data_IF_988009464211
#
_entry.id   IF_988009464211
#
_cell.length_a   1.000
_cell.length_b   1.000
_cell.length_c   1.000
_cell.angle_alpha   90.00
_cell.angle_beta   90.00
_cell.angle_gamma   90.00
#
_symmetry.space_group_name_H-M   'P 1'
#
loop_
_entity.id
_entity.type
_entity.pdbx_description
1 polymer ?
#
# COMPACT_ATOMS: atom_id res chain seq x y z
N UNK A 1 -15.60 19.84 14.66
CA UNK A 1 -14.24 18.77 13.73
C UNK A 1 -12.62 19.11 14.58
N UNK A 2 -12.07 17.77 14.61
CA UNK A 2 -10.85 18.45 15.29
C UNK A 2 -9.59 19.24 14.59
N UNK A 3 -8.98 20.34 14.92
CA UNK A 3 -8.66 21.45 14.78
C UNK A 3 -6.71 20.13 13.76
N UNK A 4 -6.58 18.91 14.15
CA UNK A 4 -6.19 17.81 13.50
C UNK A 4 -6.24 17.38 12.53
N UNK A 5 -7.44 17.05 12.04
CA UNK A 5 -7.97 16.79 10.49
C UNK A 5 -7.31 17.45 9.48
N UNK A 6 -6.88 18.78 8.91
CA UNK A 6 -6.31 19.60 7.76
C UNK A 6 -5.08 19.52 7.66
N UNK A 7 -4.06 19.20 8.77
CA UNK A 7 -2.70 18.65 8.65
C UNK A 7 -2.61 16.99 7.72
N UNK A 8 -3.77 16.36 7.92
CA UNK A 8 -3.53 14.97 7.71
C UNK A 8 -4.23 15.03 5.99
N UNK A 9 -4.89 16.23 5.55
CA UNK A 9 -5.74 16.46 4.78
C UNK A 9 -4.69 16.76 3.72
N UNK A 10 -3.71 17.55 4.09
CA UNK A 10 -2.77 18.27 3.25
C UNK A 10 -1.84 17.03 2.94
N UNK A 11 -1.17 16.13 3.35
CA UNK A 11 -0.89 15.15 3.39
C UNK A 11 -1.24 14.26 2.58
N UNK A 12 -2.63 13.96 2.74
CA UNK A 12 -3.49 12.89 1.36
C UNK A 12 -3.19 13.66 0.39
N UNK A 13 -3.52 14.90 0.55
CA UNK A 13 -3.02 15.63 -0.79
C UNK A 13 -1.74 15.80 -1.29
N UNK A 14 -0.98 15.45 -0.32
CA UNK A 14 0.89 15.65 -1.03
C UNK A 14 0.90 14.10 -1.74
N UNK A 15 0.19 13.18 -1.24
CA UNK A 15 -0.11 11.75 -1.80
C UNK A 15 -0.18 11.60 -2.89
N UNK A 16 -1.60 12.38 -3.10
CA UNK A 16 -2.48 12.46 -4.62
C UNK A 16 -1.27 13.22 -5.69
N UNK A 17 -0.75 14.30 -5.08
CA UNK A 17 0.13 15.12 -6.11
C UNK A 17 1.83 14.52 -6.34
N UNK A 18 2.11 13.67 -4.92
CA UNK A 18 3.44 13.07 -5.81
C UNK A 18 3.11 11.61 -6.89
N UNK A 19 2.15 11.16 -6.04
CA UNK A 19 1.94 9.97 -6.38
C UNK A 19 1.09 9.60 -7.71
N UNK A 20 -0.02 10.54 -7.74
CA UNK A 20 -1.10 10.29 -8.59
C UNK A 20 -1.22 11.36 -9.39
N UNK A 21 -0.67 12.36 -9.45
CA UNK A 21 -0.54 13.75 -10.53
C UNK A 21 1.06 13.64 -11.13
N UNK A 22 2.03 13.08 -10.30
CA UNK A 22 3.51 12.88 -10.44
C UNK A 22 3.93 14.30 -10.76
N UNK A 23 3.68 15.54 -9.71
CA UNK A 23 3.92 16.76 -9.51
C UNK A 23 4.79 17.08 -8.03
N UNK A 24 5.97 16.65 -8.45
CA UNK A 24 6.72 16.66 -7.70
C UNK A 24 6.75 18.23 -6.81
N UNK A 25 7.25 19.46 -7.10
CA UNK A 25 7.23 20.22 -6.31
C UNK A 25 5.77 20.44 -5.52
N UNK A 26 4.94 20.67 -6.01
CA UNK A 26 3.47 20.65 -5.15
C UNK A 26 3.29 19.65 -4.65
N UNK A 27 3.56 18.11 -4.82
CA UNK A 27 3.65 17.02 -4.13
C UNK A 27 4.61 17.42 -2.62
N UNK A 28 5.41 17.75 -2.55
CA UNK A 28 6.72 18.28 -1.22
C UNK A 28 6.32 19.61 -0.72
N UNK A 29 5.85 20.65 -1.62
CA UNK A 29 5.17 21.44 -0.63
C UNK A 29 4.09 21.53 -0.13
N UNK A 30 3.14 20.31 -0.90
CA UNK A 30 2.24 20.14 0.27
C UNK A 30 2.56 19.50 1.60
N UNK A 31 3.42 18.54 1.32
CA UNK A 31 4.11 17.33 2.34
C UNK A 31 4.58 18.72 3.69
N UNK A 32 5.33 19.52 3.16
CA UNK A 32 6.00 20.05 4.25
C UNK A 32 4.91 21.40 4.98
N UNK A 33 3.90 21.70 4.23
CA UNK A 33 2.91 22.28 4.90
C UNK A 33 2.04 21.58 5.63
N UNK A 34 2.12 20.23 5.38
CA UNK A 34 1.46 19.35 6.46
C UNK A 34 1.81 19.23 7.75
N UNK A 35 3.39 18.60 7.70
CA UNK A 35 4.22 19.13 8.78
C UNK A 35 3.99 20.25 9.17
N UNK A 36 4.36 21.04 9.19
CA UNK A 36 4.54 22.61 9.49
C UNK A 36 3.11 23.06 10.22
N UNK A 37 1.99 22.54 9.12
CA UNK A 37 0.33 22.91 10.35
C UNK A 37 0.33 22.00 11.49
N UNK A 38 0.95 20.80 11.22
CA UNK A 38 0.81 19.54 12.60
C UNK A 38 1.24 19.91 13.51
N UNK A 39 2.77 20.59 13.30
CA UNK A 39 4.02 21.26 14.19
C UNK A 39 2.61 22.28 15.28
N UNK A 40 2.16 23.07 14.20
CA UNK A 40 1.35 24.50 14.98
C UNK A 40 0.01 23.83 16.21
N UNK A 41 -0.34 22.57 15.17
CA UNK A 41 -1.94 22.52 15.41
C UNK A 41 -1.67 21.36 17.25
N UNK A 42 -0.45 20.75 16.85
CA UNK A 42 -0.58 19.28 17.98
C UNK A 42 0.53 18.75 17.81
N UNK A 43 1.56 18.96 18.85
CA UNK A 43 3.43 18.41 18.23
C UNK A 43 2.96 17.07 18.75
N UNK A 44 2.18 16.25 19.33
CA UNK A 44 1.94 14.60 18.91
C UNK A 44 1.86 14.37 17.64
N UNK A 45 0.54 15.01 17.22
CA UNK A 45 0.39 14.58 15.67
C UNK A 45 1.51 15.13 14.53
N UNK A 46 2.86 16.43 14.98
CA UNK A 46 3.15 16.45 14.11
C UNK A 46 4.55 15.34 14.25
N UNK A 47 4.97 14.85 15.30
CA UNK A 47 5.77 13.60 15.65
C UNK A 47 5.73 12.78 14.72
N UNK A 48 3.91 12.00 14.66
CA UNK A 48 3.35 11.06 13.59
C UNK A 48 4.08 11.57 12.42
N UNK A 49 3.21 12.32 11.99
CA UNK A 49 3.38 12.73 10.86
C UNK A 49 4.32 12.96 10.16
N UNK A 50 5.90 13.49 10.82
CA UNK A 50 7.00 13.51 10.12
C UNK A 50 7.36 12.27 10.24
N UNK A 51 6.86 10.84 10.42
CA UNK A 51 7.25 9.43 10.68
C UNK A 51 6.73 9.19 8.67
N UNK A 52 5.77 9.32 8.83
CA UNK A 52 4.64 9.23 7.60
C UNK A 52 5.17 9.71 6.89
N UNK A 53 5.68 10.92 6.86
CA UNK A 53 6.47 12.22 5.53
C UNK A 53 7.49 11.57 4.79
N UNK A 54 8.46 11.31 6.47
CA UNK A 54 9.38 10.70 5.70
C UNK A 54 9.53 8.96 5.00
N UNK A 55 8.35 8.23 4.79
CA UNK A 55 8.37 7.32 4.45
C UNK A 55 8.07 7.42 3.34
N UNK A 56 6.93 8.77 3.17
CA UNK A 56 6.42 9.13 1.36
C UNK A 56 7.51 9.76 0.97
N UNK A 57 8.45 10.59 1.55
CA UNK A 57 10.00 11.53 0.50
C UNK A 57 10.72 10.30 0.33
N UNK A 58 11.12 9.25 1.04
CA UNK A 58 11.85 8.38 0.47
C UNK A 58 11.44 7.63 -0.42
N UNK A 59 9.79 7.17 -0.95
CA UNK A 59 9.74 6.19 -1.50
C UNK A 59 9.69 7.01 -2.92
N UNK A 60 9.30 8.99 -2.47
CA UNK A 60 9.23 9.37 -4.07
C UNK A 60 10.63 9.78 -4.89
N UNK A 61 11.37 9.28 -3.78
CA UNK A 61 13.12 9.66 -4.31
C UNK A 61 13.52 8.61 -5.35
N UNK A 62 12.51 7.41 -5.63
CA UNK A 62 13.23 6.53 -6.41
C UNK A 62 11.80 6.36 -7.34
N UNK A 63 12.11 6.25 -8.84
CA UNK A 63 10.73 5.63 -9.57
C UNK A 63 10.10 4.26 -9.64
N UNK A 64 9.06 4.48 -9.00
CA UNK A 64 7.87 3.21 -9.08
C UNK A 64 7.23 2.48 -10.16
N UNK A 65 7.91 2.02 -11.07
CA UNK A 65 7.37 1.93 -12.44
C UNK A 65 7.89 0.04 -12.36
N UNK A 66 7.47 -0.39 -13.11
CA UNK A 66 7.23 -2.05 -13.25
C UNK A 66 8.95 -2.39 -14.18
N UNK A 67 9.75 -1.69 -13.70
CA UNK A 67 11.13 -2.24 -14.04
C UNK A 67 11.85 -3.42 -13.44
N UNK A 68 12.01 -4.50 -14.28
CA UNK A 68 12.53 -5.51 -13.36
C UNK A 68 13.91 -5.96 -13.37
N UNK A 69 14.93 -4.83 -14.12
CA UNK A 69 16.33 -4.58 -14.26
C UNK A 69 16.72 -5.08 -12.40
N UNK A 70 17.90 -5.89 -12.31
CA UNK A 70 18.20 -6.08 -10.84
C UNK A 70 19.03 -5.04 -10.34
N UNK A 71 19.23 -4.06 -11.13
CA UNK A 71 19.79 -2.68 -10.46
C UNK A 71 18.35 -1.58 -9.85
N UNK A 72 17.51 -1.40 -10.31
CA UNK A 72 16.01 -0.96 -10.48
C UNK A 72 15.58 -1.72 -9.13
N UNK A 73 15.46 -2.94 -9.31
CA UNK A 73 14.54 -4.02 -8.09
C UNK A 73 15.87 -3.68 -6.73
N UNK A 74 16.78 -3.52 -6.84
CA UNK A 74 17.60 -3.65 -5.78
C UNK A 74 17.23 -1.94 -4.85
N UNK A 75 17.13 -0.97 -6.10
CA UNK A 75 17.15 0.38 -6.09
C UNK A 75 15.76 0.59 -5.05
N UNK A 76 14.81 0.37 -5.23
CA UNK A 76 13.41 0.48 -5.26
C UNK A 76 13.04 -0.70 -3.60
N UNK A 77 13.88 -1.49 -4.03
CA UNK A 77 13.29 -2.59 -2.75
C UNK A 77 14.43 -1.70 -1.34
N UNK A 78 15.49 -1.65 -1.66
CA UNK A 78 15.94 -0.28 -0.92
C UNK A 78 15.17 0.65 0.00
N UNK A 79 14.83 1.52 -1.12
CA UNK A 79 13.48 2.72 -0.81
C UNK A 79 12.25 1.81 0.31
N UNK A 80 11.95 1.15 -0.82
CA UNK A 80 10.74 0.22 0.40
C UNK A 80 11.05 0.03 1.48
N UNK A 81 12.53 -0.87 1.88
CA UNK A 81 13.06 -1.37 3.06
C UNK A 81 13.29 0.14 4.51
N UNK A 82 13.89 1.29 3.78
CA UNK A 82 14.31 2.17 4.30
C UNK A 82 12.92 3.45 4.69
N UNK A 83 11.74 2.98 3.85
CA UNK A 83 10.46 3.95 3.95
C UNK A 83 9.51 3.06 5.22
N UNK A 84 10.20 1.88 5.64
CA UNK A 84 9.85 1.30 6.86
C UNK A 84 10.76 1.21 8.39
N UNK A 85 11.79 0.92 7.80
CA UNK A 85 12.63 0.75 8.68
C UNK A 85 13.01 2.26 9.24
N UNK A 86 13.28 3.40 8.70
CA UNK A 86 13.85 4.62 9.26
C UNK A 86 12.25 5.46 10.12
N UNK A 87 10.61 5.27 10.06
CA UNK A 87 9.60 5.50 10.54
C UNK A 87 9.66 4.34 12.01
N UNK A 88 9.62 3.27 11.78
CA UNK A 88 10.05 2.28 13.15
C UNK A 88 11.24 2.68 13.75
N UNK A 89 12.34 2.41 13.37
CA UNK A 89 13.47 3.21 14.20
C UNK A 89 13.27 4.76 14.89
N UNK A 90 12.98 5.75 14.32
CA UNK A 90 12.49 6.89 14.77
C UNK A 90 11.95 6.51 15.99
N UNK A 91 10.74 6.59 15.81
CA UNK A 91 9.28 5.62 17.08
C UNK A 91 10.39 4.67 18.15
N UNK A 92 10.70 4.18 17.25
CA UNK A 92 11.23 3.12 18.72
C UNK A 92 11.96 3.87 19.58
N UNK A 93 13.39 4.34 18.65
CA UNK A 93 14.77 4.50 19.70
C UNK A 93 14.73 6.48 20.07
N UNK A 94 14.30 6.88 19.25
CA UNK A 94 14.14 8.59 19.27
C UNK A 94 12.78 8.77 19.80
N UNK A 95 11.74 8.43 19.68
CA UNK A 95 10.62 9.23 20.24
C UNK A 95 10.23 7.86 21.51
N UNK A 96 11.14 6.96 21.72
CA UNK A 96 10.47 6.36 22.46
C UNK A 96 9.15 5.68 22.68
N UNK A 97 8.66 5.22 21.56
CA UNK A 97 7.25 4.83 21.53
C UNK A 97 7.11 3.95 20.86
N UNK A 98 5.91 2.87 21.32
CA UNK A 98 6.04 1.55 20.84
C UNK A 98 4.54 1.26 20.22
N UNK A 99 4.25 2.05 19.14
CA UNK A 99 3.30 2.38 18.03
C UNK A 99 3.39 1.32 16.93
N UNK A 100 4.76 1.76 16.64
CA UNK A 100 4.80 0.69 15.13
C UNK A 100 5.23 -0.45 15.84
N UNK A 101 4.51 -1.92 15.64
CA UNK A 101 4.59 -3.20 15.94
C UNK A 101 3.77 -3.90 14.87
N UNK A 102 4.52 -5.40 14.65
CA UNK A 102 4.28 -6.23 13.49
C UNK A 102 4.05 -7.29 13.81
N UNK A 103 2.89 -7.50 14.34
CA UNK A 103 2.19 -8.67 14.97
C UNK A 103 2.07 -10.07 14.29
N UNK A 104 3.38 -10.94 14.02
CA UNK A 104 3.52 -11.23 13.42
C UNK A 104 2.42 -13.19 13.80
N UNK A 105 2.98 -12.99 15.22
CA UNK A 105 2.27 -14.86 15.85
C UNK A 105 1.25 -14.44 16.61
N UNK A 106 0.19 -14.35 16.39
CA UNK A 106 -1.03 -13.79 17.19
C UNK A 106 -1.34 -15.14 18.11
N UNK A 107 -0.98 -16.41 17.92
CA UNK A 107 -0.74 -17.90 18.25
C UNK A 107 -2.09 -18.53 18.59
N UNK A 108 -3.14 -17.65 17.48
CA UNK A 108 -4.44 -18.26 17.25
C UNK A 108 -4.97 -18.65 16.48
N UNK A 109 -6.09 -19.54 15.92
CA UNK A 109 -6.49 -20.38 15.10
C UNK A 109 -7.22 -19.52 14.09
N UNK A 110 -7.03 -19.06 13.55
CA UNK A 110 -8.59 -18.21 12.56
C UNK A 110 -9.89 -18.89 12.30
N UNK A 111 -10.73 -18.17 12.81
CA UNK A 111 -12.14 -18.52 12.93
C UNK A 111 -12.78 -19.33 11.81
N UNK A 112 -13.83 -19.80 11.64
CA UNK A 112 -14.29 -19.78 10.19
C UNK A 112 -14.67 -19.03 9.37
N UNK A 113 -15.21 -17.78 9.78
CA UNK A 113 -15.35 -16.80 8.83
C UNK A 113 -14.05 -16.28 8.23
N UNK A 114 -13.14 -16.08 9.05
CA UNK A 114 -11.86 -15.25 8.48
C UNK A 114 -11.34 -16.30 7.46
N UNK A 115 -11.46 -17.63 7.17
CA UNK A 115 -10.78 -18.75 6.52
C UNK A 115 -12.01 -18.37 5.45
N UNK A 116 -13.14 -18.52 5.06
CA UNK A 116 -14.27 -17.90 4.20
C UNK A 116 -13.71 -16.43 3.60
N UNK A 117 -13.49 -15.30 4.03
CA UNK A 117 -13.00 -14.63 3.76
C UNK A 117 -11.88 -14.76 2.73
N UNK A 118 -10.60 -15.50 3.30
CA UNK A 118 -9.51 -15.61 2.22
C UNK A 118 -10.06 -16.17 0.98
N UNK A 119 -11.10 -17.43 1.28
CA UNK A 119 -11.35 -17.63 -0.06
C UNK A 119 -12.41 -16.32 -1.05
N UNK A 120 -13.24 -15.74 -0.16
CA UNK A 120 -13.80 -14.71 -0.71
C UNK A 120 -13.18 -13.58 -1.77
N UNK A 121 -11.89 -13.35 -0.99
CA UNK A 121 -11.04 -12.59 -1.77
C UNK A 121 -10.26 -12.85 -3.32
N UNK A 122 -10.29 -14.57 -3.06
CA UNK A 122 -9.62 -15.01 -4.35
C UNK A 122 -10.41 -14.79 -5.26
N UNK A 123 -11.87 -15.10 -4.93
CA UNK A 123 -12.99 -15.21 -6.06
C UNK A 123 -13.69 -13.97 -6.73
N UNK A 124 -12.95 -12.99 -5.40
CA UNK A 124 -13.56 -11.15 -5.89
C UNK A 124 -12.20 -10.95 -6.73
N UNK A 125 -10.94 -11.65 -6.18
CA UNK A 125 -9.78 -10.84 -7.52
C UNK A 125 -10.15 -11.55 -8.95
N UNK A 126 -10.31 -12.93 -8.63
CA UNK A 126 -10.81 -13.75 -9.70
C UNK A 126 -11.82 -13.04 -10.91
N UNK A 127 -12.59 -12.40 -10.54
CA UNK A 127 -13.90 -12.22 -11.40
C UNK A 127 -13.59 -10.58 -11.48
N UNK A 128 -12.25 -9.47 -10.92
CA UNK A 128 -12.77 -8.37 -10.74
C UNK A 128 -11.29 -8.27 -11.64
N UNK A 129 -10.00 -8.48 -11.19
CA UNK A 129 -8.88 -8.20 -11.67
C UNK A 129 -9.04 -8.47 -13.56
N UNK A 130 -9.08 -9.94 -13.99
CA UNK A 130 -8.88 -9.97 -15.18
C UNK A 130 -10.05 -8.89 -15.84
N UNK A 131 -11.12 -8.56 -15.49
CA UNK A 131 -11.87 -7.76 -16.29
C UNK A 131 -11.75 -6.16 -16.16
N UNK A 132 -10.59 -5.68 -14.91
CA UNK A 132 -10.37 -4.93 -14.63
C UNK A 132 -8.99 -4.35 -15.66
N UNK A 133 -8.32 -5.28 -15.64
CA UNK A 133 -6.35 -5.52 -16.61
C UNK A 133 -6.96 -5.09 -18.14
N UNK A 134 -7.51 -6.24 -18.57
CA UNK A 134 -7.95 -6.64 -20.02
C UNK A 134 -8.61 -5.69 -20.40
N UNK A 135 -10.06 -4.71 -20.16
CA UNK A 135 -10.93 -3.88 -20.50
C UNK A 135 -10.31 -2.66 -20.59
N UNK A 136 -9.89 -2.04 -19.60
CA UNK A 136 -8.61 -0.52 -19.58
C UNK A 136 -7.32 -1.29 -20.13
N UNK A 137 -6.24 -2.15 -20.71
CA UNK A 137 -5.36 -2.03 -20.88
C UNK A 137 -4.36 -2.01 -20.06
N UNK A 138 -4.63 -1.50 -19.11
CA UNK A 138 -3.56 -1.37 -17.86
C UNK A 138 -2.49 -2.16 -17.25
N UNK A 139 -2.64 -3.70 -18.05
CA UNK A 139 -1.72 -4.59 -17.95
C UNK A 139 -0.39 -4.79 -18.73
N UNK A 140 -0.59 -3.22 -19.28
CA UNK A 140 0.47 -2.94 -20.20
C UNK A 140 1.60 -2.22 -19.03
N UNK A 141 1.12 -1.79 -17.78
CA UNK A 141 1.84 -0.97 -16.93
C UNK A 141 2.57 -1.82 -16.58
N UNK A 142 2.82 -3.20 -16.38
CA UNK A 142 3.41 -4.16 -15.96
C UNK A 142 4.20 -4.92 -17.05
N UNK A 143 5.83 -5.74 -16.89
CA UNK A 143 6.61 -6.50 -18.03
C UNK A 143 5.44 -7.50 -18.39
N UNK A 144 5.95 -7.67 -19.37
CA UNK A 144 5.40 -8.87 -19.89
C UNK A 144 6.37 -10.33 -19.56
N UNK A 145 5.93 -10.90 -18.83
CA UNK A 145 5.97 -12.12 -18.14
C UNK A 145 6.29 -13.69 -19.15
N UNK A 146 6.51 -13.55 -20.14
CA UNK A 146 6.33 -14.60 -21.06
C UNK A 146 7.81 -15.21 -20.53
N UNK A 147 9.06 -14.30 -20.63
CA UNK A 147 10.12 -14.40 -20.15
C UNK A 147 10.32 -15.67 -18.76
N UNK A 148 11.15 -16.50 -18.21
CA UNK A 148 11.30 -17.30 -17.28
C UNK A 148 11.84 -16.20 -16.67
N UNK A 149 12.61 -15.73 -16.80
CA UNK A 149 12.96 -14.57 -15.85
C UNK A 149 12.32 -13.60 -15.22
N UNK A 150 11.71 -12.71 -16.16
CA UNK A 150 10.93 -12.00 -15.99
C UNK A 150 9.69 -12.50 -14.98
N UNK A 151 9.23 -13.20 -15.18
CA UNK A 151 7.94 -13.90 -14.55
C UNK A 151 8.21 -14.05 -12.97
N UNK A 152 9.50 -14.99 -12.80
CA UNK A 152 9.82 -15.07 -11.52
C UNK A 152 10.15 -13.54 -10.52
N UNK A 153 10.73 -12.63 -11.40
CA UNK A 153 10.77 -11.05 -11.03
C UNK A 153 9.57 -10.37 -10.32
N UNK A 154 8.49 -10.77 -11.68
CA UNK A 154 7.64 -10.40 -11.34
C UNK A 154 6.77 -11.09 -10.39
N UNK A 155 6.42 -12.03 -9.93
CA UNK A 155 6.29 -12.84 -8.97
C UNK A 155 6.73 -12.07 -7.94
N UNK A 156 8.22 -12.39 -7.46
CA UNK A 156 8.59 -12.27 -6.20
C UNK A 156 8.42 -10.55 -6.01
N UNK A 157 8.28 -9.45 -7.05
CA UNK A 157 8.11 -8.02 -7.25
C UNK A 157 6.69 -7.93 -6.34
N UNK A 158 5.77 -8.40 -7.15
CA UNK A 158 4.15 -8.53 -6.42
C UNK A 158 3.93 -8.35 -5.44
N UNK A 159 4.77 -9.83 -4.61
CA UNK A 159 4.19 -10.48 -2.89
C UNK A 159 5.37 -9.22 -2.49
N UNK A 160 6.68 -9.16 -2.53
CA UNK A 160 7.35 -8.16 -1.76
C UNK A 160 6.71 -6.83 -1.74
N UNK A 161 5.96 -6.24 -2.33
CA UNK A 161 5.30 -5.31 -2.55
C UNK A 161 4.33 -5.06 -1.53
N UNK A 162 3.68 -6.05 -1.52
CA UNK A 162 2.19 -6.20 -1.28
C UNK A 162 2.44 -6.91 0.20
N UNK A 163 3.58 -7.34 0.60
CA UNK A 163 3.92 -7.60 1.97
C UNK A 163 4.57 -5.95 2.25
N UNK A 164 4.92 -5.40 1.83
CA UNK A 164 5.39 -4.12 2.10
C UNK A 164 4.28 -2.58 2.54
N UNK A 165 3.31 -2.84 2.05
CA UNK A 165 1.76 -2.02 2.21
C UNK A 165 1.56 -2.87 3.21
N UNK A 166 1.29 -3.75 4.10
CA UNK A 166 1.21 -3.70 5.26
C UNK A 166 1.67 -2.99 5.80
N UNK A 167 3.09 -3.23 6.12
CA UNK A 167 4.02 -2.84 7.05
C UNK A 167 4.05 -1.62 6.86
N UNK A 168 3.94 -0.55 5.53
CA UNK A 168 3.77 0.61 5.71
C UNK A 168 2.49 1.20 6.22
N UNK A 169 1.28 1.00 4.94
CA UNK A 169 0.18 1.89 4.99
C UNK A 169 -0.54 1.19 6.43
N UNK A 170 -0.61 -0.35 6.76
CA UNK A 170 -1.40 -0.38 8.06
C UNK A 170 -0.65 -0.33 9.11
N UNK A 171 0.92 -0.90 9.17
CA UNK A 171 1.26 -1.58 10.48
C UNK A 171 1.85 0.35 10.95
N UNK A 172 2.12 0.91 10.02
CA UNK A 172 2.51 2.18 9.76
C UNK A 172 1.75 3.76 9.67
N UNK A 173 1.06 3.98 9.05
CA UNK A 173 0.56 4.98 8.64
C UNK A 173 -0.92 4.69 9.37
N UNK A 174 -1.92 3.83 9.20
CA UNK A 174 -3.32 3.36 10.01
C UNK A 174 -3.16 3.68 11.51
N UNK A 175 -1.92 2.71 12.09
CA UNK A 175 -1.52 2.59 13.09
C UNK A 175 -0.90 3.96 14.09
N UNK A 176 -0.54 4.96 12.83
CA UNK A 176 -0.34 6.29 13.89
C UNK A 176 -1.04 7.17 13.70
N UNK A 177 -2.46 7.35 12.63
CA UNK A 177 -3.32 8.33 12.13
C UNK A 177 -4.54 7.69 13.08
N UNK A 178 -4.55 6.69 13.86
CA UNK A 178 -5.83 6.30 15.10
C UNK A 178 -5.33 6.46 15.94
N UNK A 179 -4.03 7.17 16.49
CA UNK A 179 -4.22 8.00 17.67
C UNK A 179 -4.58 9.60 18.14
N UNK A 180 -5.26 10.01 16.50
CA UNK A 180 -5.36 11.35 16.20
C UNK A 180 -6.82 11.25 16.14
N UNK A 181 -7.18 10.25 15.46
CA UNK A 181 -8.85 10.07 14.67
C UNK A 181 -9.49 8.54 15.31
N UNK A 182 -10.70 8.73 15.04
CA UNK A 182 -11.37 7.52 15.38
C UNK A 182 -11.20 6.42 13.77
N UNK A 183 -11.10 5.26 13.86
CA UNK A 183 -10.25 4.04 13.59
C UNK A 183 -11.17 4.04 12.07
N UNK A 184 -12.21 4.30 11.75
CA UNK A 184 -12.92 4.62 10.25
C UNK A 184 -12.34 5.95 9.73
N UNK A 185 -11.91 6.69 10.39
CA UNK A 185 -11.28 8.36 9.54
C UNK A 185 -9.64 7.94 9.41
N UNK A 186 -9.27 7.46 9.73
CA UNK A 186 -8.05 7.20 10.15
C UNK A 186 -7.51 6.35 8.38
N UNK A 187 -8.55 5.31 8.91
CA UNK A 187 -8.86 4.53 7.78
C UNK A 187 -9.01 4.98 6.37
N UNK A 188 -10.22 5.68 6.34
CA UNK A 188 -10.23 6.65 5.05
C UNK A 188 -8.98 7.44 4.55
N UNK A 189 -8.36 8.15 5.42
CA UNK A 189 -6.92 8.91 5.35
C UNK A 189 -6.12 7.83 5.05
N UNK A 190 -5.45 7.11 5.42
CA UNK A 190 -4.66 5.96 5.24
C UNK A 190 -4.79 5.26 3.62
N UNK A 191 -6.21 5.18 3.09
CA UNK A 191 -6.46 4.32 1.79
C UNK A 191 -6.51 5.68 0.95
N UNK A 192 -6.32 6.98 1.22
CA UNK A 192 -5.93 7.85 0.25
C UNK A 192 -4.79 7.67 -0.73
N UNK A 193 -4.01 7.65 0.66
CA UNK A 193 -2.41 7.49 0.11
C UNK A 193 -1.92 6.45 -0.25
N UNK A 194 -2.51 5.03 0.24
CA UNK A 194 -2.14 3.82 -0.30
C UNK A 194 -2.47 3.37 -1.80
N UNK A 195 -3.98 4.12 -1.79
CA UNK A 195 -4.18 4.16 -3.48
C UNK A 195 -3.88 5.16 -4.36
N UNK A 196 -2.89 6.46 -3.77
CA UNK A 196 -2.42 6.97 -4.63
C UNK A 196 -0.68 6.40 -4.77
N UNK A 197 -0.18 5.65 -3.78
CA UNK A 197 0.79 4.86 -4.31
C UNK A 197 0.54 3.81 -5.29
N UNK A 198 -0.50 3.01 -4.99
CA UNK A 198 -0.79 2.29 -6.20
C UNK A 198 -1.16 2.56 -7.58
N UNK A 199 -1.57 3.80 -7.50
CA UNK A 199 -1.63 4.26 -8.90
C UNK A 199 -0.24 4.60 -9.82
N UNK A 200 0.70 5.07 -8.97
CA UNK A 200 2.27 5.30 -9.57
C UNK A 200 2.37 3.46 -10.04
N UNK A 201 2.29 2.76 -9.48
CA UNK A 201 2.78 1.36 -9.78
C UNK A 201 2.44 1.02 -11.18
N UNK A 202 1.04 1.29 -11.14
CA UNK A 202 0.28 0.55 -12.32
C UNK A 202 -1.14 1.11 -12.06
N UNK A 203 -1.76 0.66 -11.22
CA UNK A 203 -3.53 0.47 -11.02
C UNK A 203 -4.02 2.33 -11.30
N UNK A 204 -4.14 2.28 -13.11
CA UNK A 204 -4.76 3.34 -13.40
C UNK A 204 -5.77 3.22 -13.50
N UNK A 205 -6.30 4.19 -14.63
CA UNK A 205 -8.04 4.20 -15.30
C UNK A 205 -8.78 4.36 -13.64
N UNK A 206 -9.69 3.54 -14.14
CA UNK A 206 -10.39 3.30 -12.89
C UNK A 206 -10.31 2.30 -11.46
N UNK A 207 -8.58 2.05 -11.36
CA UNK A 207 -8.47 1.13 -10.32
C UNK A 207 -8.52 1.96 -9.15
N UNK A 208 -8.19 3.09 -8.76
CA UNK A 208 -8.80 3.73 -7.49
C UNK A 208 -10.15 3.12 -6.76
N UNK A 209 -10.69 2.64 -7.78
CA UNK A 209 -12.37 1.92 -7.46
C UNK A 209 -12.20 0.81 -6.65
N UNK A 210 -11.13 -0.15 -7.39
CA UNK A 210 -10.30 -1.10 -6.54
C UNK A 210 -9.46 -1.69 -5.39
N UNK A 211 -8.09 -0.38 -5.47
CA UNK A 211 -7.52 -0.17 -4.36
C UNK A 211 -7.94 0.49 -3.54
N UNK A 212 -8.37 1.69 -3.29
CA UNK A 212 -9.42 1.92 -2.13
C UNK A 212 -10.25 1.33 -1.05
N UNK A 213 -11.03 0.97 -1.52
CA UNK A 213 -11.72 -0.30 -1.02
C UNK A 213 -11.18 -1.30 -0.30
N UNK A 214 -10.16 -2.19 -0.91
CA UNK A 214 -9.14 -2.89 -0.44
C UNK A 214 -8.32 -2.41 0.56
N UNK A 215 -7.21 -1.19 0.41
CA UNK A 215 -7.03 -0.69 1.78
C UNK A 215 -7.87 -0.46 2.86
N UNK A 216 -9.14 -0.09 2.33
CA UNK A 216 -9.93 -0.16 3.57
C UNK A 216 -10.41 -1.54 4.71
N UNK A 217 -10.84 -2.51 3.45
CA UNK A 217 -10.52 -3.68 4.20
C UNK A 217 -9.85 -3.91 5.06
N UNK A 218 -8.31 -3.89 4.54
CA UNK A 218 -7.18 -4.59 5.21
C UNK A 218 -6.71 -3.77 6.22
N UNK A 219 -7.19 -2.07 6.28
CA UNK A 219 -6.93 -1.69 7.60
C UNK A 219 -7.76 -2.11 8.69
N UNK A 220 -9.22 -2.42 8.28
CA UNK A 220 -10.76 -3.21 8.88
C UNK A 220 -10.39 -4.46 9.37
N UNK A 221 -9.73 -4.84 8.76
CA UNK A 221 -9.46 -6.43 8.85
C UNK A 221 -7.93 -6.15 10.29
N UNK A 222 -6.96 -5.51 10.55
CA UNK A 222 -6.20 -5.60 10.82
C UNK A 222 -6.52 -4.78 12.49
N UNK A 223 -7.61 -3.89 12.03
CA UNK A 223 -8.25 -3.69 13.15
C UNK A 223 -8.89 -4.72 13.86
N UNK A 224 -9.44 -5.90 13.54
CA UNK A 224 -10.24 -6.79 13.76
C UNK A 224 -9.41 -7.67 15.02
N UNK A 225 -8.38 -8.49 13.92
CA UNK A 225 -7.74 -9.65 14.03
C UNK A 225 -6.05 -9.05 14.92
N UNK A 226 -5.76 -8.35 14.50
CA UNK A 226 -4.43 -7.44 15.09
C UNK A 226 -3.19 -8.13 14.89
N UNK A 227 -3.54 -9.04 13.34
CA UNK A 227 -2.62 -10.09 13.12
C UNK A 227 -2.30 -9.74 11.52
N UNK A 228 -0.75 -9.30 11.69
CA UNK A 228 0.02 -8.64 10.53
C UNK A 228 -0.19 -10.52 9.46
N UNK A 229 0.09 -11.42 9.83
CA UNK A 229 0.12 -12.60 9.02
C UNK A 229 -1.23 -12.81 8.46
N UNK A 230 -2.48 -12.71 9.45
CA UNK A 230 -3.56 -13.05 8.76
C UNK A 230 -3.80 -11.52 7.21
N UNK A 231 -3.49 -10.16 7.48
CA UNK A 231 -3.36 -9.09 6.31
C UNK A 231 -2.52 -9.29 5.43
N UNK A 232 -1.22 -9.67 5.71
CA UNK A 232 -0.38 -9.96 4.25
C UNK A 232 -0.81 -11.17 3.84
N UNK A 233 -1.66 -12.22 4.66
CA UNK A 233 -2.12 -13.45 3.69
C UNK A 233 -3.08 -12.93 3.11
N UNK A 234 -4.16 -12.02 2.87
CA UNK A 234 -5.03 -11.45 2.32
C UNK A 234 -4.65 -10.92 1.51
N UNK A 235 -3.99 -10.06 1.52
CA UNK A 235 -3.36 -9.19 0.73
C UNK A 235 -2.31 -10.24 -0.71
N UNK A 236 -1.53 -11.37 -0.36
CA UNK A 236 -0.76 -12.12 -0.93
C UNK A 236 -1.71 -12.82 -1.82
N UNK A 237 -2.70 -13.04 -1.17
CA UNK A 237 -3.97 -14.17 -2.32
C UNK A 237 -4.05 -13.35 -3.46
N UNK A 238 -4.60 -12.14 -3.26
CA UNK A 238 -5.32 -11.58 -3.75
C UNK A 238 -3.95 -11.30 -4.88
N UNK A 239 -3.01 -10.21 -4.30
CA UNK A 239 -1.53 -10.64 -5.48
C UNK A 239 -0.96 -11.87 -6.24
N UNK A 240 -1.50 -13.12 -5.68
CA UNK A 240 -1.32 -14.44 -6.55
C UNK A 240 -2.49 -14.49 -7.71
N UNK A 241 -3.26 -13.82 -7.42
CA UNK A 241 -4.86 -13.64 -8.60
C UNK A 241 -4.56 -12.50 -9.68
N UNK A 242 -3.65 -11.09 -9.03
CA UNK A 242 -3.18 -10.19 -9.87
C UNK A 242 -2.31 -11.03 -10.53
N UNK A 243 -0.81 -11.56 -10.56
CA UNK A 243 0.00 -12.17 -10.89
C UNK A 243 -0.49 -13.30 -11.80
N UNK A 244 -1.28 -14.37 -11.76
CA UNK A 244 -1.84 -15.34 -12.72
C UNK A 244 -2.81 -14.27 -13.69
N UNK A 245 -3.60 -13.14 -13.33
CA UNK A 245 -4.21 -12.45 -14.33
C UNK A 245 -3.44 -11.58 -15.26
N UNK A 246 -1.98 -11.02 -14.88
CA UNK A 246 -1.63 -10.33 -15.46
C UNK A 246 -0.62 -11.03 -16.68
N UNK A 247 -0.27 -12.64 -16.08
CA UNK A 247 0.26 -14.05 -17.29
C UNK A 247 -0.76 -13.92 -18.25
N UNK A 248 -2.17 -14.22 -17.84
CA UNK A 248 -2.94 -14.36 -18.75
C UNK A 248 -2.96 -13.36 -19.29
N UNK A 249 -2.90 -12.26 -18.92
CA UNK A 249 -3.91 -10.61 -20.12
C UNK A 249 -2.36 -10.62 -21.03
N UNK A 250 -1.24 -10.99 -20.55
CA UNK A 250 0.08 -10.70 -21.35
C UNK A 250 0.10 -12.01 -22.62
N UNK A 251 -0.60 -13.49 -22.11
CA UNK A 251 -0.52 -14.50 -23.17
C UNK A 251 -1.91 -15.51 -22.68
N UNK A 252 -3.25 -14.98 -23.64
CA UNK A 252 -4.39 -15.65 -23.40
C UNK A 252 -4.44 -16.66 -23.63
N UNK A 253 -3.66 -17.59 -24.10
CA UNK A 253 -3.64 -19.00 -24.25
C UNK A 253 -3.43 -19.35 -22.86
N UNK A 254 -2.52 -18.83 -22.05
CA UNK A 254 -2.10 -19.56 -20.56
C UNK A 254 -3.06 -19.07 -19.63
N UNK A 255 -3.20 -20.07 -18.81
CA UNK A 255 -4.19 -19.80 -18.12
C UNK A 255 -5.35 -19.21 -18.55
N UNK A 256 -6.18 -20.16 -19.05
CA UNK A 256 -7.88 -19.96 -20.12
C UNK A 256 -8.74 -20.12 -18.99
N UNK A 257 -8.57 -19.78 -17.92
CA UNK A 257 -9.65 -20.07 -16.68
C UNK A 257 -10.01 -18.73 -16.13
N UNK A 258 -9.72 -17.53 -16.42
CA UNK A 258 -10.18 -16.23 -16.74
C UNK A 258 -11.55 -15.89 -16.88
N UNK A 259 -12.30 -14.98 -16.62
CA UNK A 259 -13.72 -14.52 -17.28
C UNK A 259 -13.55 -13.15 -17.29
N UNK A 260 -13.97 -12.29 -18.53
CA UNK A 260 -13.79 -10.63 -18.42
C UNK A 260 -14.75 -10.07 -19.74
#
# INVERSE_FOLDING_TARGET
MSWKLPPVLLLCVSAVLLFGVQHDLAGYAALAAAVALAAVVDRELARHLVLVAAGLTIISLVPLDADLSIGHMALMGSALALAVVVPWAVSRFVYREDLIRFPVRTGRPWPLPARLYLLLVVLLGYLILPFYLIRTGVYTNWPDASDPTVFVRLFLGVNAVGIWDELFFVCTTFTLLRRHFPDWLANLLQAVVFSSFLWEIGYQSWGPLLTYPFALLQGYTFKLTKSLTYVVSVHLLFDLVLFLALVHAHNREWLPVFVY
#
